data_IF_259227689938
#
_entry.id   IF_259227689938
#
_cell.length_a   1.000
_cell.length_b   1.000
_cell.length_c   1.000
_cell.angle_alpha   90.00
_cell.angle_beta   90.00
_cell.angle_gamma   90.00
#
_symmetry.space_group_name_H-M   'P 1'
#
loop_
_entity.id
_entity.type
_entity.pdbx_description
1 polymer ?
#
# COMPACT_ATOMS: atom_id res chain seq x y z
N UNK A 1 -20.47 -48.98 15.18
CA UNK A 1 -21.72 -48.26 15.40
C UNK A 1 -21.34 -47.28 16.63
N UNK A 2 -21.15 -45.62 16.39
CA UNK A 2 -20.88 -44.84 17.43
C UNK A 2 -21.11 -43.67 16.55
N UNK A 3 -22.23 -43.34 17.07
CA UNK A 3 -22.79 -42.14 16.61
C UNK A 3 -23.07 -41.09 17.69
N UNK A 4 -22.46 -39.64 17.01
CA UNK A 4 -22.46 -38.51 17.77
C UNK A 4 -22.35 -37.19 17.26
N UNK A 5 -24.19 -37.17 16.64
CA UNK A 5 -24.46 -36.12 16.62
C UNK A 5 -24.35 -34.33 17.30
N UNK A 6 -24.60 -33.44 16.40
CA UNK A 6 -25.34 -31.65 17.31
C UNK A 6 -25.14 -30.79 17.06
N UNK A 7 -25.19 -29.62 16.70
CA UNK A 7 -24.95 -28.49 16.60
C UNK A 7 -24.69 -27.94 15.43
N UNK A 8 -24.98 -27.57 14.64
CA UNK A 8 -26.33 -26.97 14.46
C UNK A 8 -26.02 -25.30 15.34
N UNK A 9 -25.02 -24.46 14.38
CA UNK A 9 -25.38 -23.11 15.06
C UNK A 9 -25.03 -22.26 13.37
N UNK A 10 -26.01 -21.98 13.10
CA UNK A 10 -26.01 -20.52 11.73
C UNK A 10 -25.27 -19.04 12.60
N UNK A 11 -24.76 -18.64 12.14
CA UNK A 11 -24.95 -17.15 12.20
C UNK A 11 -24.17 -16.27 10.84
N UNK A 12 -25.04 -16.11 9.71
CA UNK A 12 -25.81 -15.52 10.23
C UNK A 12 -25.13 -14.04 10.34
N UNK A 13 -24.91 -12.75 8.91
CA UNK A 13 -24.45 -11.70 9.27
C UNK A 13 -23.53 -11.50 8.90
N UNK A 14 -22.28 -10.82 8.66
CA UNK A 14 -21.05 -10.26 8.37
C UNK A 14 -21.14 -9.30 7.33
N UNK A 15 -21.98 -8.39 7.35
CA UNK A 15 -22.87 -7.06 6.79
C UNK A 15 -22.64 -5.88 7.57
N UNK A 16 -21.94 -5.87 8.78
CA UNK A 16 -21.90 -4.78 9.42
C UNK A 16 -20.79 -3.82 8.95
N UNK A 17 -21.41 -2.40 8.40
CA UNK A 17 -20.00 -1.60 8.01
C UNK A 17 -19.02 -1.15 9.10
N UNK A 18 -17.67 -1.60 8.35
CA UNK A 18 -17.16 -0.83 9.59
C UNK A 18 -16.44 0.12 10.09
N UNK A 19 -17.08 1.09 9.32
CA UNK A 19 -17.06 3.33 9.93
C UNK A 19 -17.82 3.60 10.73
N UNK A 20 -18.52 2.68 11.26
CA UNK A 20 -19.79 3.78 12.34
C UNK A 20 -18.94 3.81 13.26
N UNK A 21 -18.61 5.58 13.91
CA UNK A 21 -17.51 5.94 14.62
C UNK A 21 -18.92 6.90 15.30
N UNK A 22 -18.68 6.62 16.35
CA UNK A 22 -20.11 7.25 17.17
C UNK A 22 -19.63 8.92 16.94
N UNK A 23 -20.43 9.76 17.33
CA UNK A 23 -20.17 10.79 17.51
C UNK A 23 -19.41 11.27 19.11
N UNK A 24 -17.95 11.75 18.67
CA UNK A 24 -17.63 11.85 19.58
C UNK A 24 -16.52 10.96 20.51
N UNK A 25 -16.60 9.57 20.11
CA UNK A 25 -15.94 8.71 20.05
C UNK A 25 -14.79 8.25 19.36
N UNK A 26 -13.14 8.44 19.74
CA UNK A 26 -12.67 7.85 18.73
C UNK A 26 -12.68 6.34 19.03
N UNK A 27 -12.25 5.86 17.81
CA UNK A 27 -11.83 3.94 17.86
C UNK A 27 -10.37 3.91 17.53
N UNK A 28 -9.81 2.96 17.77
CA UNK A 28 -8.66 2.50 17.07
C UNK A 28 -9.11 1.13 16.14
N UNK A 29 -8.93 1.69 15.00
CA UNK A 29 -8.31 1.24 13.40
C UNK A 29 -7.45 0.24 13.57
N UNK A 30 -7.09 -0.87 12.98
CA UNK A 30 -5.96 -1.50 12.21
C UNK A 30 -5.68 -1.12 10.77
N UNK A 31 -4.68 -0.12 10.24
CA UNK A 31 -4.84 -0.45 8.82
C UNK A 31 -3.65 -0.24 8.20
N UNK A 32 -3.68 -1.54 6.80
CA UNK A 32 -2.40 -1.81 6.61
C UNK A 32 -1.59 -0.42 5.83
N UNK A 33 -0.65 -0.70 6.04
CA UNK A 33 0.24 0.74 5.50
C UNK A 33 1.83 0.31 5.07
N UNK A 34 2.42 1.08 4.17
CA UNK A 34 3.31 0.65 3.36
C UNK A 34 4.30 2.06 3.49
N UNK A 35 5.45 2.35 3.71
CA UNK A 35 6.21 3.59 3.54
C UNK A 35 6.51 4.16 2.25
N UNK A 36 6.05 5.16 1.70
CA UNK A 36 6.36 5.75 0.38
C UNK A 36 7.73 5.80 0.20
N UNK A 37 8.35 6.68 1.26
CA UNK A 37 9.56 7.12 1.04
C UNK A 37 10.90 6.16 2.05
N UNK A 38 11.44 5.64 1.30
CA UNK A 38 12.51 4.74 1.40
C UNK A 38 13.47 5.66 2.82
N UNK A 39 14.14 5.30 3.47
CA UNK A 39 15.40 6.24 4.41
C UNK A 39 14.89 6.87 5.42
N UNK A 40 13.22 7.59 5.09
CA UNK A 40 12.88 8.03 6.58
C UNK A 40 12.78 6.99 7.98
N UNK A 41 13.29 8.21 9.60
CA UNK A 41 13.21 6.79 10.18
C UNK A 41 11.93 6.23 10.43
N UNK A 42 11.65 5.10 11.10
CA UNK A 42 10.62 4.22 11.46
C UNK A 42 9.52 4.42 12.50
N UNK A 43 8.32 4.19 12.00
CA UNK A 43 7.30 4.90 12.68
C UNK A 43 7.19 5.23 14.03
N UNK A 44 7.00 6.29 15.25
CA UNK A 44 7.08 5.75 16.55
C UNK A 44 5.88 6.72 16.76
N UNK A 45 5.49 5.84 17.87
CA UNK A 45 3.70 6.75 18.96
C UNK A 45 3.81 8.53 19.35
N UNK A 46 5.19 9.09 19.60
CA UNK A 46 5.51 10.03 19.56
C UNK A 46 5.86 10.81 18.68
N UNK A 47 5.61 10.35 17.36
CA UNK A 47 5.94 11.48 15.99
C UNK A 47 4.30 12.14 15.85
N UNK A 48 4.05 13.20 15.56
CA UNK A 48 2.48 13.69 15.55
C UNK A 48 2.42 13.34 13.76
N UNK A 49 1.42 12.79 13.29
CA UNK A 49 1.10 11.71 12.03
C UNK A 49 -0.16 12.61 11.56
N UNK A 50 -0.28 13.16 10.59
CA UNK A 50 -1.25 13.79 9.71
C UNK A 50 -1.86 13.02 8.39
N UNK A 51 -3.23 12.58 8.64
CA UNK A 51 -4.01 12.20 7.47
C UNK A 51 -3.81 12.84 6.30
N UNK A 52 -2.88 12.81 5.39
CA UNK A 52 -3.12 13.48 3.98
C UNK A 52 -3.94 12.76 2.83
N UNK A 53 -4.11 13.34 2.12
CA UNK A 53 -4.50 12.79 0.37
C UNK A 53 -3.38 12.58 -0.22
N UNK A 54 -3.72 11.55 -0.68
CA UNK A 54 -2.24 11.07 -1.68
C UNK A 54 -1.95 11.71 -2.33
N UNK A 55 -2.46 12.60 -3.21
CA UNK A 55 -2.02 13.53 -4.12
C UNK A 55 -1.43 14.72 -3.56
N UNK A 56 -1.39 14.86 -1.86
CA UNK A 56 -0.25 15.80 -1.57
C UNK A 56 0.81 15.21 -1.21
N UNK A 57 1.55 14.04 -1.63
CA UNK A 57 2.62 13.14 -1.15
C UNK A 57 3.43 12.68 -2.70
N UNK A 58 2.16 12.31 -3.57
CA UNK A 58 2.55 11.00 -4.86
C UNK A 58 1.59 11.58 -5.69
N UNK A 59 2.36 11.80 -6.74
CA UNK A 59 1.30 12.70 -8.14
C UNK A 59 1.37 10.42 -9.19
N UNK A 60 2.16 9.46 -8.65
CA UNK A 60 2.26 8.30 -9.59
C UNK A 60 0.30 7.47 -9.47
N UNK A 61 0.13 7.49 -10.87
CA UNK A 61 -1.33 6.65 -10.50
C UNK A 61 -0.84 5.01 -10.26
N UNK A 62 0.54 4.47 -10.93
CA UNK A 62 0.75 3.20 -10.02
C UNK A 62 0.51 3.16 -8.35
N UNK A 63 1.03 3.90 -7.94
CA UNK A 63 1.32 4.20 -6.60
C UNK A 63 0.06 4.34 -5.92
N UNK A 64 -0.95 4.89 -6.70
CA UNK A 64 -2.72 5.16 -6.01
C UNK A 64 -3.15 3.74 -5.97
N UNK A 65 -2.68 2.72 -7.26
CA UNK A 65 -3.09 1.39 -7.66
C UNK A 65 -2.29 0.53 -6.33
N UNK A 66 -1.33 0.87 -6.10
CA UNK A 66 -0.64 0.01 -5.30
C UNK A 66 -1.55 -0.05 -3.98
N UNK A 67 -1.86 1.27 -3.53
CA UNK A 67 -2.28 1.42 -2.07
C UNK A 67 -3.79 1.43 -2.17
N UNK A 68 -4.64 1.44 -3.24
CA UNK A 68 -5.83 0.83 -3.64
C UNK A 68 -6.19 -1.07 -3.45
N UNK A 69 -5.05 -1.50 -3.82
CA UNK A 69 -5.01 -3.12 -3.75
C UNK A 69 -4.29 -3.89 -1.79
N UNK A 70 -4.08 -2.47 -2.03
CA UNK A 70 -3.31 -2.75 -0.04
C UNK A 70 -4.30 -2.78 0.34
N UNK A 71 -5.36 -1.49 0.43
CA UNK A 71 -6.32 -1.29 1.16
C UNK A 71 -7.42 -2.13 1.13
N UNK A 72 -7.66 -2.98 -0.07
CA UNK A 72 -8.51 -4.33 -0.36
C UNK A 72 -8.29 -5.47 0.13
N UNK A 73 -6.97 -5.74 0.49
CA UNK A 73 -6.43 -6.66 1.14
C UNK A 73 -5.93 -7.66 -0.23
N UNK A 74 -6.08 -6.98 -1.59
CA UNK A 74 -5.61 -7.60 -2.65
C UNK A 74 -4.11 -8.30 -2.57
N UNK A 75 -3.30 -7.56 -2.04
CA UNK A 75 -2.09 -7.88 -1.81
C UNK A 75 -1.07 -7.74 -0.72
N UNK A 76 -0.02 -8.72 -0.29
CA UNK A 76 0.48 -8.67 0.70
C UNK A 76 1.08 -7.79 1.42
N UNK A 77 1.00 -6.69 2.08
CA UNK A 77 1.82 -5.59 3.12
C UNK A 77 3.41 -5.52 2.50
N UNK A 78 4.09 -7.01 2.84
CA UNK A 78 5.64 -6.78 2.48
C UNK A 78 6.03 -7.01 1.14
N UNK A 79 5.67 -7.47 -0.01
CA UNK A 79 5.42 -7.41 -1.23
C UNK A 79 5.25 -5.68 -1.56
N UNK A 80 3.56 -4.98 -1.16
CA UNK A 80 3.68 -3.91 -1.09
C UNK A 80 4.41 -2.63 -1.13
N UNK A 81 5.01 -3.26 0.35
CA UNK A 81 6.34 -2.45 1.18
C UNK A 81 7.59 -2.12 -0.32
N UNK A 82 7.91 -3.14 -0.99
CA UNK A 82 8.92 -3.64 -1.68
C UNK A 82 8.47 -3.04 -3.12
N UNK A 83 7.11 -2.87 -3.86
CA UNK A 83 7.00 -2.47 -4.80
C UNK A 83 6.75 -0.87 -4.63
N UNK A 84 6.11 -0.03 -3.56
CA UNK A 84 6.21 1.09 -3.31
C UNK A 84 7.26 1.83 -3.54
N UNK A 85 8.65 1.08 -3.00
CA UNK A 85 10.01 1.92 -2.74
C UNK A 85 10.66 1.97 -4.66
N UNK A 86 10.22 0.42 -5.32
CA UNK A 86 10.21 0.42 -6.55
C UNK A 86 9.74 1.72 -7.38
N UNK A 87 8.30 1.84 -7.08
CA UNK A 87 7.85 2.87 -8.03
C UNK A 87 8.36 4.48 -7.62
N UNK A 88 8.38 4.33 -6.17
CA UNK A 88 8.56 6.05 -5.73
C UNK A 88 9.67 6.14 -5.13
N UNK A 89 10.52 5.64 -5.46
CA UNK A 89 11.80 5.77 -5.15
C UNK A 89 13.25 5.57 -6.25
N UNK A 90 12.72 5.05 -6.94
CA UNK A 90 13.40 4.29 -8.37
C UNK A 90 14.59 3.57 -8.04
N UNK A 91 14.22 2.32 -6.62
CA UNK A 91 15.00 1.72 -6.47
C UNK A 91 15.30 0.41 -7.25
N UNK A 92 16.21 -0.09 -7.77
CA UNK A 92 16.42 -1.18 -9.11
C UNK A 92 15.96 -2.35 -8.04
N UNK A 93 15.70 -3.05 -8.82
CA UNK A 93 15.37 -4.63 -8.49
C UNK A 93 16.63 -5.47 -7.03
N UNK A 94 17.75 -5.33 -8.00
CA UNK A 94 19.28 -5.32 -7.78
C UNK A 94 19.43 -4.80 -5.92
N UNK A 95 18.92 -3.22 -5.72
CA UNK A 95 18.99 -2.52 -4.98
C UNK A 95 18.18 -3.06 -3.36
N UNK A 96 16.82 -3.71 -3.97
CA UNK A 96 16.15 -3.87 -3.05
C UNK A 96 16.17 -5.74 -2.32
N UNK A 97 16.94 -6.35 -3.71
CA UNK A 97 17.14 -8.06 -3.07
C UNK A 97 18.57 -7.54 -2.53
N UNK A 98 19.56 -6.71 -2.40
CA UNK A 98 20.25 -6.68 -1.72
C UNK A 98 20.65 -5.77 -0.34
N UNK A 99 19.38 -5.30 -0.05
CA UNK A 99 19.29 -4.79 0.98
C UNK A 99 19.22 -5.43 2.51
N UNK A 100 19.72 -5.13 3.44
CA UNK A 100 20.01 -6.09 4.43
C UNK A 100 19.64 -5.24 5.85
N UNK A 101 19.08 -6.13 6.77
CA UNK A 101 19.39 -5.50 8.14
C UNK A 101 20.60 -6.02 8.54
N UNK A 102 21.27 -5.24 9.43
CA UNK A 102 22.27 -5.61 10.22
C UNK A 102 22.12 -5.68 11.96
N UNK A 103 22.03 -6.63 12.55
CA UNK A 103 21.65 -6.66 13.68
C UNK A 103 23.17 -6.39 14.62
N UNK A 104 22.64 -5.97 16.01
CA UNK A 104 23.71 -5.70 16.79
C UNK A 104 24.98 -6.74 17.49
N UNK A 105 24.55 -7.98 17.39
CA UNK A 105 25.56 -9.11 17.07
C UNK A 105 26.04 -9.45 16.19
N UNK A 106 25.92 -8.50 14.52
CA UNK A 106 27.16 -8.48 13.68
C UNK A 106 26.40 -9.93 12.58
N UNK A 107 25.20 -10.44 12.67
CA UNK A 107 24.21 -11.01 11.82
C UNK A 107 23.54 -10.18 10.95
N UNK A 108 23.59 -10.23 9.53
CA UNK A 108 23.25 -10.34 8.70
C UNK A 108 22.06 -10.72 8.06
N UNK A 109 20.65 -10.39 7.30
CA UNK A 109 19.96 -10.88 6.98
C UNK A 109 19.12 -10.08 6.24
N UNK A 110 18.51 -10.65 5.03
CA UNK A 110 17.92 -9.96 3.46
C UNK A 110 17.04 -8.90 4.49
N UNK A 111 16.57 -8.53 4.01
CA UNK A 111 15.81 -6.87 4.41
C UNK A 111 14.26 -7.54 3.75
N UNK A 112 14.31 -8.37 2.81
CA UNK A 112 13.35 -8.75 1.64
C UNK A 112 13.70 -10.02 1.45
N UNK A 113 12.85 -11.36 1.53
CA UNK A 113 12.80 -12.37 0.52
C UNK A 113 13.08 -12.15 -0.68
N UNK A 114 13.49 -13.57 -1.66
CA UNK A 114 13.39 -13.62 -2.83
C UNK A 114 11.79 -13.49 -3.25
N UNK A 115 10.88 -14.23 -2.92
CA UNK A 115 9.53 -14.46 -3.06
C UNK A 115 8.90 -13.25 -2.75
N UNK A 116 8.93 -12.32 -2.05
CA UNK A 116 8.89 -11.10 -1.80
C UNK A 116 9.23 -10.00 -2.70
N UNK A 117 9.96 -10.14 -3.10
CA UNK A 117 10.72 -9.23 -4.68
C UNK A 117 10.11 -10.29 -5.96
N UNK A 118 9.33 -10.91 -5.79
CA UNK A 118 8.94 -11.57 -7.00
C UNK A 118 7.56 -11.16 -6.86
N UNK A 119 7.05 -11.37 -5.77
CA UNK A 119 5.42 -10.68 -5.70
C UNK A 119 5.65 -9.37 -6.34
N UNK A 120 6.39 -8.91 -5.26
CA UNK A 120 6.38 -7.17 -5.70
C UNK A 120 6.68 -6.63 -7.13
N UNK A 121 7.22 -7.64 -8.35
CA UNK A 121 7.37 -7.32 -9.64
C UNK A 121 6.26 -7.70 -10.22
N UNK A 122 5.18 -8.74 -9.75
CA UNK A 122 3.97 -8.79 -10.55
C UNK A 122 3.08 -7.74 -10.19
N UNK A 123 2.79 -7.82 -8.56
CA UNK A 123 2.28 -6.07 -8.28
C UNK A 123 2.82 -5.05 -8.93
N UNK A 124 3.76 -4.68 -9.53
CA UNK A 124 4.11 -3.53 -10.10
C UNK A 124 3.70 -3.00 -11.55
N UNK A 125 3.59 -4.55 -12.28
CA UNK A 125 3.25 -4.91 -13.58
C UNK A 125 1.76 -4.39 -13.78
N UNK A 126 1.00 -5.49 -12.35
CA UNK A 126 -0.18 -5.10 -12.44
C UNK A 126 -1.23 -3.38 -12.27
N UNK A 127 0.02 -3.10 -10.94
CA UNK A 127 -0.97 -1.62 -10.80
C UNK A 127 -0.13 -0.54 -12.21
N UNK A 128 0.74 -0.57 -13.12
CA UNK A 128 1.08 -0.14 -14.55
C UNK A 128 -0.41 -0.61 -15.04
N UNK A 129 -0.92 -1.57 -14.98
CA UNK A 129 -2.00 -2.07 -16.06
C UNK A 129 -3.68 -1.44 -15.80
N UNK A 130 -3.14 -1.80 -14.31
CA UNK A 130 -4.38 -0.31 -13.94
C UNK A 130 -4.71 1.26 -13.71
N UNK A 131 -3.29 1.17 -13.92
CA UNK A 131 -2.75 2.62 -14.03
C UNK A 131 -3.10 3.17 -15.31
N UNK A 132 -2.96 2.43 -16.56
CA UNK A 132 -3.26 2.75 -18.02
C UNK A 132 -4.74 2.27 -18.21
N UNK A 133 -5.20 1.94 -17.68
CA UNK A 133 -7.05 1.49 -18.18
C UNK A 133 -7.78 2.61 -17.25
N UNK A 134 -7.89 3.00 -16.40
CA UNK A 134 -7.92 3.92 -15.51
C UNK A 134 -8.52 5.57 -15.91
N UNK A 135 -9.92 5.37 -15.98
CA UNK A 135 -10.42 6.84 -16.50
C UNK A 135 -10.70 7.47 -15.40
N UNK A 136 -9.40 8.75 -14.90
CA UNK A 136 -9.07 9.61 -13.67
C UNK A 136 -10.36 9.87 -12.97
N UNK A 137 -10.97 9.43 -11.97
CA UNK A 137 -12.34 9.43 -11.51
C UNK A 137 -11.88 10.55 -9.93
N UNK A 138 -12.09 11.34 -9.59
CA UNK A 138 -11.60 12.36 -8.47
C UNK A 138 -13.20 11.96 -7.44
N UNK A 139 -12.66 11.67 -6.27
CA UNK A 139 -13.87 11.63 -5.18
C UNK A 139 -14.77 12.86 -5.18
N UNK A 140 -16.15 12.62 -5.01
CA UNK A 140 -17.13 13.59 -4.74
C UNK A 140 -16.78 14.66 -3.65
N UNK A 141 -16.11 14.13 -2.98
CA UNK A 141 -15.35 15.07 -1.43
C UNK A 141 -14.09 15.74 -1.61
N UNK A 142 -13.36 15.06 -3.23
CA UNK A 142 -11.83 15.78 -3.22
C UNK A 142 -12.29 17.74 -3.46
N UNK A 143 -11.19 18.25 -2.94
CA UNK A 143 -11.35 19.50 -3.62
C UNK A 143 -10.62 19.43 -4.76
N UNK A 144 -10.55 20.20 -5.79
CA UNK A 144 -9.19 19.53 -6.90
C UNK A 144 -8.57 20.70 -6.59
N UNK A 145 -7.38 20.03 -6.41
CA UNK A 145 -6.11 20.78 -6.46
C UNK A 145 -5.98 21.10 -7.40
N UNK A 146 -5.30 22.55 -7.80
CA UNK A 146 -4.85 23.05 -9.16
C UNK A 146 -3.89 22.03 -10.01
N UNK A 147 -4.28 21.34 -11.18
CA UNK A 147 -3.62 20.22 -11.69
C UNK A 147 -1.89 21.18 -12.63
N UNK A 148 -1.54 21.46 -11.86
CA UNK A 148 -0.04 22.03 -12.71
C UNK A 148 0.96 20.54 -13.59
N UNK A 149 1.24 20.60 -14.68
CA UNK A 149 2.01 19.76 -15.61
C UNK A 149 0.95 18.63 -16.60
N UNK A 150 0.20 19.16 -17.06
CA UNK A 150 0.24 18.19 -18.53
C UNK A 150 1.00 19.42 -19.21
N UNK A 151 1.95 19.09 -19.51
CA UNK A 151 3.06 19.95 -21.02
C UNK A 151 3.77 19.12 -21.63
N UNK A 152 5.00 18.44 -20.31
CA UNK A 152 6.15 18.61 -20.99
C UNK A 152 6.82 16.89 -20.61
N UNK A 153 5.96 15.94 -21.98
CA UNK A 153 6.14 14.81 -21.76
C UNK A 153 5.97 14.11 -23.16
N UNK A 154 5.21 14.97 -24.53
CA UNK A 154 5.26 15.23 -25.76
C UNK A 154 6.06 15.82 -26.40
N UNK A 155 7.43 16.29 -26.24
CA UNK A 155 7.83 16.90 -26.67
C UNK A 155 9.62 16.84 -26.78
N UNK A 156 9.78 15.10 -25.90
CA UNK A 156 11.03 14.81 -25.66
C UNK A 156 11.22 13.71 -26.86
N UNK A 157 10.90 13.73 -28.38
CA UNK A 157 10.78 12.51 -29.29
C UNK A 157 11.49 13.25 -30.11
N UNK A 158 12.49 13.61 -30.63
CA UNK A 158 12.88 14.41 -32.03
C UNK A 158 14.47 13.60 -31.90
#
# INVERSE_FOLDING_TARGET
GMGMGMGGMGMGGMGGGFFNVQPGKARKIQVPLVCLEHGKPDPRPRIPYVIKPLEEVSDSPEVYELCSMLGYGQIDQRAAQVAAWHLQNEMSWNQLATKEIRHLNGVREPYFSSDEIYRAMLIVRETELRAESRPRTFSPGEKQAPIKFLKDRELGAS
#
